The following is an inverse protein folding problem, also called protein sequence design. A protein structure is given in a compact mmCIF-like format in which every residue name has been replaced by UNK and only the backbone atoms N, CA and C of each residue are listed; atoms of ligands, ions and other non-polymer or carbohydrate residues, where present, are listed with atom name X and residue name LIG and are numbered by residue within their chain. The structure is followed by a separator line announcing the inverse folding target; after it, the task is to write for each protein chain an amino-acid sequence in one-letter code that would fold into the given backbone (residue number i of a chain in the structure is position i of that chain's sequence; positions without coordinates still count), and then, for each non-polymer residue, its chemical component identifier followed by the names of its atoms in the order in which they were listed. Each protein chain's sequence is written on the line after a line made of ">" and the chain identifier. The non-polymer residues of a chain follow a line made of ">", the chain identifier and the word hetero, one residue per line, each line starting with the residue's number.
data_IF_555372287026
#
_entry.id   IF_555372287026
#
_cell.length_a   1.000
_cell.length_b   1.000
_cell.length_c   1.000
_cell.angle_alpha   90.00
_cell.angle_beta   90.00
_cell.angle_gamma   90.00
#
_symmetry.space_group_name_H-M   'P 1'
#
loop_
_entity.id
_entity.type
_entity.pdbx_description
1 polymer ?
#
# COMPACT_ATOMS: atom_id res chain seq x y z
N UNK A 1 -13.20 -1.70 -25.53
CA UNK A 1 -12.39 -0.57 -26.00
C UNK A 1 -11.80 -0.59 -24.53
N UNK A 2 -10.31 -0.80 -23.98
CA UNK A 2 -9.47 -0.82 -23.24
C UNK A 2 -8.84 0.59 -22.97
N UNK A 3 -8.47 1.33 -21.81
CA UNK A 3 -8.23 2.36 -21.29
C UNK A 3 -6.91 2.31 -20.33
N UNK A 4 -5.61 3.23 -20.89
CA UNK A 4 -4.86 3.19 -19.84
C UNK A 4 -5.07 3.70 -18.35
N UNK A 5 -4.79 2.78 -17.77
CA UNK A 5 -4.56 2.99 -16.14
C UNK A 5 -3.69 4.35 -15.50
N UNK A 6 -3.11 4.68 -16.51
CA UNK A 6 -2.38 5.94 -16.11
C UNK A 6 -2.70 6.91 -16.21
N UNK A 7 -3.05 6.97 -17.93
CA UNK A 7 -3.34 8.40 -18.42
C UNK A 7 -4.84 8.32 -18.92
N UNK A 8 -6.03 7.73 -18.65
CA UNK A 8 -7.03 7.46 -18.78
C UNK A 8 -7.76 7.59 -20.53
N UNK A 9 -6.78 7.38 -21.15
CA UNK A 9 -7.37 7.92 -22.59
C UNK A 9 -7.04 6.41 -23.46
N UNK A 10 -7.97 5.85 -24.64
CA UNK A 10 -7.98 4.78 -25.18
C UNK A 10 -6.87 3.65 -25.74
N UNK A 11 -6.87 2.42 -25.31
CA UNK A 11 -5.33 1.79 -25.94
C UNK A 11 -6.34 1.63 -27.02
N UNK A 12 -5.27 1.37 -27.88
CA UNK A 12 -5.31 0.37 -29.79
C UNK A 12 -4.45 -0.93 -29.20
N UNK A 13 -4.81 -2.05 -29.56
CA UNK A 13 -5.08 -3.56 -29.14
C UNK A 13 -3.21 -3.27 -29.25
N UNK A 14 -2.79 -3.10 -30.46
CA UNK A 14 -0.87 -3.54 -30.42
C UNK A 14 -0.39 -2.45 -29.54
N UNK A 15 -0.65 -1.29 -28.82
CA UNK A 15 -0.06 -0.74 -28.10
C UNK A 15 -0.26 -1.17 -26.50
N UNK A 16 -0.87 -2.19 -26.20
CA UNK A 16 -1.44 -2.49 -24.94
C UNK A 16 -0.01 -3.08 -24.14
N UNK A 17 0.63 -2.74 -23.13
CA UNK A 17 1.49 -3.14 -22.79
C UNK A 17 1.27 -3.12 -20.89
N UNK A 18 0.83 -4.72 -20.14
CA UNK A 18 0.26 -4.36 -19.16
C UNK A 18 -1.02 -3.32 -18.65
N UNK A 19 -1.77 -3.02 -19.71
CA UNK A 19 -2.70 -2.39 -19.61
C UNK A 19 -2.70 -0.50 -19.73
N UNK A 20 -1.58 -0.55 -20.54
CA UNK A 20 -0.62 0.86 -20.39
C UNK A 20 -0.23 1.07 -21.88
N UNK A 21 -0.27 2.21 -22.32
CA UNK A 21 0.28 2.49 -23.02
C UNK A 21 1.86 2.55 -23.57
N UNK A 22 2.66 2.11 -24.29
CA UNK A 22 4.64 2.30 -23.72
C UNK A 22 5.06 3.39 -23.10
N UNK A 23 4.62 4.10 -23.69
CA UNK A 23 5.00 5.49 -23.05
C UNK A 23 5.04 5.33 -21.38
N UNK A 24 3.71 5.31 -21.10
CA UNK A 24 3.22 5.43 -20.05
C UNK A 24 3.52 4.34 -18.69
N UNK A 25 3.89 3.14 -19.34
CA UNK A 25 4.83 1.91 -18.67
C UNK A 25 5.85 2.20 -18.40
N UNK A 26 7.04 2.97 -19.77
CA UNK A 26 8.21 3.24 -19.04
C UNK A 26 8.52 4.64 -18.20
N UNK A 27 7.26 5.54 -18.25
CA UNK A 27 7.06 6.70 -17.52
C UNK A 27 6.82 6.35 -15.85
N UNK A 28 6.00 5.42 -15.80
CA UNK A 28 5.83 4.50 -14.26
C UNK A 28 7.34 3.78 -13.42
N UNK A 29 7.65 3.15 -14.59
CA UNK A 29 8.84 2.38 -13.99
C UNK A 29 10.26 2.82 -14.24
N UNK A 30 10.61 4.25 -15.03
CA UNK A 30 11.37 4.54 -15.35
C UNK A 30 12.37 3.62 -16.06
N UNK A 31 11.86 3.38 -17.11
CA UNK A 31 12.88 2.69 -17.93
C UNK A 31 13.30 3.81 -19.96
N UNK A 32 13.29 3.49 -20.46
CA UNK A 32 14.07 3.94 -21.65
C UNK A 32 13.24 3.09 -22.67
N UNK A 33 12.47 1.85 -22.46
CA UNK A 33 12.03 0.50 -23.45
C UNK A 33 11.27 -0.19 -22.76
N UNK A 34 10.42 -0.91 -23.13
CA UNK A 34 9.64 -2.11 -22.52
C UNK A 34 10.43 -2.87 -21.62
N UNK A 35 10.20 -3.36 -20.87
CA UNK A 35 10.64 -4.58 -19.98
C UNK A 35 9.93 -5.76 -19.19
N UNK A 36 9.53 -6.80 -19.27
CA UNK A 36 9.33 -7.49 -18.52
C UNK A 36 9.16 -7.47 -16.98
N UNK A 37 8.09 -8.24 -16.11
CA UNK A 37 8.59 -8.73 -14.75
C UNK A 37 9.30 -9.94 -14.71
N UNK A 38 10.56 -10.24 -14.37
CA UNK A 38 11.00 -11.34 -14.17
C UNK A 38 11.10 -11.84 -12.67
N UNK A 39 12.10 -13.05 -12.19
CA UNK A 39 11.40 -13.26 -10.82
C UNK A 39 10.78 -13.52 -10.22
N UNK A 40 9.37 -14.24 -11.13
CA UNK A 40 7.99 -14.23 -10.22
C UNK A 40 8.15 -15.20 -9.77
N UNK A 41 7.23 -14.80 -8.44
CA UNK A 41 7.75 -16.49 -7.40
C UNK A 41 6.30 -15.64 -6.45
N UNK A 42 5.54 -17.00 -6.01
CA UNK A 42 4.09 -16.70 -5.31
C UNK A 42 5.09 -17.08 -3.75
N UNK A 43 4.31 -15.78 -3.19
CA UNK A 43 4.85 -15.90 -2.01
C UNK A 43 3.60 -16.39 -1.20
N UNK A 44 4.00 -17.30 -1.10
CA UNK A 44 3.04 -18.05 0.27
C UNK A 44 3.05 -17.07 1.41
N UNK A 45 1.28 -17.18 1.86
CA UNK A 45 1.55 -16.19 3.33
C UNK A 45 1.85 -17.44 4.17
N UNK A 46 2.62 -16.91 5.29
CA UNK A 46 2.74 -17.68 6.29
C UNK A 46 1.47 -18.56 6.87
N UNK A 47 1.42 -19.48 6.78
CA UNK A 47 0.75 -20.19 7.41
C UNK A 47 0.24 -20.24 8.59
N UNK A 48 -0.70 -19.38 9.09
CA UNK A 48 -0.97 -18.98 10.84
C UNK A 48 -1.91 -20.58 11.25
N UNK A 49 -1.34 -21.39 11.23
CA UNK A 49 -1.11 -22.86 11.78
C UNK A 49 -1.21 -23.29 12.67
N UNK A 50 -0.17 -22.44 13.58
CA UNK A 50 0.28 -22.64 15.23
C UNK A 50 0.74 -21.62 16.06
N UNK A 51 -0.53 -20.27 15.40
CA UNK A 51 -0.29 -19.58 16.97
C UNK A 51 -1.94 -19.26 17.45
N UNK A 52 -2.10 -19.98 18.82
CA UNK A 52 -2.95 -19.64 19.29
C UNK A 52 -3.45 -18.18 19.90
N UNK A 53 -3.36 -17.24 18.40
CA UNK A 53 -3.74 -15.97 18.97
C UNK A 53 -5.30 -15.65 19.15
N UNK A 54 -6.22 -15.21 20.08
CA UNK A 54 -7.31 -14.59 20.33
C UNK A 54 -7.79 -14.09 18.81
N UNK A 55 -9.41 -14.43 18.15
CA UNK A 55 -10.03 -14.02 17.15
C UNK A 55 -10.00 -12.93 17.02
N UNK A 56 -9.32 -11.33 18.08
CA UNK A 56 -9.98 -10.55 18.08
C UNK A 56 -8.97 -9.95 16.82
N UNK A 57 -7.49 -10.75 16.58
CA UNK A 57 -6.12 -9.95 15.51
C UNK A 57 -6.10 -9.88 14.29
N UNK A 58 -7.34 -10.36 13.91
CA UNK A 58 -7.57 -10.05 11.88
C UNK A 58 -6.79 -8.80 11.37
N UNK A 59 -5.88 -8.17 11.74
CA UNK A 59 -5.82 -6.97 10.37
C UNK A 59 -6.34 -7.65 9.07
N UNK A 60 -7.20 -6.98 8.84
CA UNK A 60 -8.14 -7.74 7.80
C UNK A 60 -7.48 -8.33 6.86
N UNK A 61 -6.58 -8.20 6.43
CA UNK A 61 -5.61 -9.07 5.09
C UNK A 61 -4.31 -9.62 5.64
N UNK A 62 -4.36 -10.42 6.88
CA UNK A 62 -3.16 -11.47 6.92
C UNK A 62 -3.31 -12.53 6.00
N UNK A 63 -2.41 -12.18 4.85
CA UNK A 63 -1.71 -13.11 4.21
C UNK A 63 -2.55 -14.21 3.39
N UNK A 64 -3.96 -13.98 3.14
CA UNK A 64 -4.99 -14.55 2.43
C UNK A 64 -4.90 -14.44 0.82
N UNK A 65 -4.70 -13.29 0.74
CA UNK A 65 -4.33 -12.99 -0.75
C UNK A 65 -3.16 -13.20 -1.72
N UNK A 66 -3.56 -13.63 -3.04
CA UNK A 66 -2.92 -14.38 -3.92
C UNK A 66 -1.39 -13.08 -4.59
N UNK A 67 -0.27 -13.20 -4.16
CA UNK A 67 1.24 -12.33 -3.69
C UNK A 67 2.08 -12.66 -4.44
N UNK A 68 2.36 -12.19 -5.54
CA UNK A 68 3.97 -12.19 -5.77
C UNK A 68 5.11 -11.65 -5.66
N UNK A 69 6.12 -12.06 -5.75
CA UNK A 69 7.58 -11.18 -5.89
C UNK A 69 7.42 -11.06 -7.40
N UNK A 70 8.13 -10.18 -7.88
CA UNK A 70 8.62 -10.05 -9.03
C UNK A 70 9.96 -8.63 -8.86
N UNK A 71 10.78 -9.28 -10.51
CA UNK A 71 11.46 -7.89 -10.58
C UNK A 71 11.58 -7.08 -11.75
N UNK A 72 12.13 -5.99 -12.27
CA UNK A 72 11.59 -5.22 -12.96
C UNK A 72 12.51 -4.59 -13.31
N UNK A 73 13.51 -4.31 -13.96
CA UNK A 73 14.69 -3.15 -14.43
C UNK A 73 16.03 -3.06 -13.19
N UNK A 74 15.95 -4.16 -12.48
CA UNK A 74 17.08 -4.60 -11.06
C UNK A 74 15.70 -3.39 -9.82
N UNK A 75 14.65 -3.61 -9.97
CA UNK A 75 13.58 -3.58 -8.65
C UNK A 75 13.12 -4.17 -8.10
N UNK A 76 13.20 -4.57 -7.20
CA UNK A 76 11.99 -5.95 -6.62
C UNK A 76 10.39 -5.10 -6.51
N UNK A 77 9.72 -5.87 -6.77
CA UNK A 77 8.09 -5.37 -6.88
C UNK A 77 7.10 -6.46 -5.85
N UNK A 78 6.15 -5.91 -5.27
CA UNK A 78 5.17 -6.86 -4.66
C UNK A 78 3.80 -6.83 -5.55
N UNK A 79 3.25 -7.78 -6.31
CA UNK A 79 2.04 -7.58 -7.17
C UNK A 79 0.79 -8.67 -5.94
N UNK A 80 0.20 -7.88 -6.49
CA UNK A 80 -1.20 -8.20 -5.35
C UNK A 80 -2.33 -8.18 -6.68
N UNK A 81 -2.62 -9.65 -7.13
CA UNK A 81 -4.06 -10.24 -8.39
C UNK A 81 -4.88 -10.07 -7.63
N UNK A 82 -5.48 -9.61 -8.68
CA UNK A 82 -7.05 -10.10 -8.40
C UNK A 82 -7.25 -11.36 -8.07
N UNK A 83 -8.57 -11.83 -7.41
CA UNK A 83 -9.11 -13.19 -6.69
C UNK A 83 -10.36 -12.85 -6.87
N UNK A 84 -11.60 -14.37 -6.88
CA UNK A 84 -12.77 -14.33 -6.99
C UNK A 84 -13.37 -13.57 -5.88
N UNK A 85 -12.78 -13.96 -4.50
CA UNK A 85 -13.58 -13.81 -3.39
C UNK A 85 -13.56 -12.32 -3.50
N UNK A 86 -12.33 -11.74 -3.72
CA UNK A 86 -12.24 -10.23 -3.53
C UNK A 86 -11.65 -9.35 -5.20
N UNK A 87 -12.41 -9.09 -5.65
CA UNK A 87 -12.36 -8.99 -7.34
C UNK A 87 -11.71 -7.30 -7.41
N UNK A 88 -12.12 -6.30 -6.54
CA UNK A 88 -11.98 -4.83 -6.71
C UNK A 88 -10.67 -4.75 -5.68
N UNK A 89 -10.01 -5.41 -4.99
CA UNK A 89 -8.93 -5.57 -3.92
C UNK A 89 -7.63 -4.86 -4.87
N UNK A 90 -7.33 -4.98 -5.89
CA UNK A 90 -6.07 -4.05 -6.11
C UNK A 90 -6.78 -2.74 -6.47
N UNK A 91 -7.87 -2.46 -7.29
CA UNK A 91 -8.44 -1.06 -7.56
C UNK A 91 -8.51 -0.61 -5.91
N UNK A 92 -9.00 -0.92 -4.87
CA UNK A 92 -9.00 -0.39 -3.46
C UNK A 92 -7.97 0.22 -3.13
N UNK A 93 -6.93 -1.02 -3.02
CA UNK A 93 -5.48 -0.59 -2.68
C UNK A 93 -4.85 0.54 -3.67
N UNK A 94 -4.69 0.72 -4.79
CA UNK A 94 -4.68 1.74 -5.68
C UNK A 94 -5.37 3.25 -5.06
N UNK A 95 -6.42 2.70 -5.11
CA UNK A 95 -7.19 4.37 -4.70
C UNK A 95 -6.42 4.87 -3.31
N UNK A 96 -6.69 4.00 -2.62
CA UNK A 96 -6.27 4.18 -0.68
C UNK A 96 -4.89 4.73 -1.31
N UNK A 97 -4.27 4.35 -1.75
CA UNK A 97 -2.62 4.92 -1.64
C UNK A 97 -2.69 5.99 -2.58
N UNK A 98 -3.51 6.36 -3.79
CA UNK A 98 -3.18 7.97 -3.79
C UNK A 98 -3.92 8.34 -2.86
N UNK A 99 -4.63 8.48 -2.21
CA UNK A 99 -5.28 9.27 -1.13
C UNK A 99 -4.57 9.52 -0.20
N UNK A 100 -3.84 8.21 0.72
CA UNK A 100 -2.23 8.45 1.56
C UNK A 100 -1.64 9.35 1.14
N UNK A 101 -1.45 9.14 -0.21
CA UNK A 101 0.04 10.12 -1.19
C UNK A 101 -0.70 11.78 -1.16
N UNK A 102 -1.50 11.72 -0.98
CA UNK A 102 -2.63 13.22 -1.33
C UNK A 102 -2.48 13.85 -0.01
N UNK A 103 -3.33 12.95 1.12
CA UNK A 103 -3.08 12.85 2.59
C UNK A 103 -0.91 13.59 3.01
N UNK A 104 -0.36 13.73 2.01
CA UNK A 104 1.14 13.52 2.40
C UNK A 104 1.72 12.79 3.37
N UNK A 105 1.37 11.21 3.82
CA UNK A 105 1.70 9.95 4.37
C UNK A 105 2.54 9.18 3.66
N UNK A 106 3.98 9.05 3.44
CA UNK A 106 5.16 8.50 3.30
C UNK A 106 4.02 6.63 2.95
N UNK A 107 4.20 6.89 1.58
CA UNK A 107 3.88 5.35 0.90
C UNK A 107 4.84 5.21 -0.08
N UNK A 108 5.63 4.01 -0.27
CA UNK A 108 6.40 3.60 -1.50
C UNK A 108 5.44 3.39 -2.83
N UNK A 109 6.59 3.63 -3.68
CA UNK A 109 5.70 3.68 -5.09
C UNK A 109 4.73 2.38 -5.24
N UNK A 110 3.45 2.71 -6.01
CA UNK A 110 3.03 2.14 -6.32
C UNK A 110 2.12 2.37 -7.97
N UNK A 111 2.00 1.02 -8.32
CA UNK A 111 1.07 1.21 -9.46
C UNK A 111 0.14 0.08 -10.05
N UNK A 112 -1.00 0.56 -10.94
CA UNK A 112 -2.14 -0.20 -11.22
C UNK A 112 -1.59 -0.99 -12.50
N UNK A 113 -1.65 -2.40 -13.08
CA UNK A 113 -1.49 -2.50 -14.21
C UNK A 113 -2.22 -3.66 -14.49
N UNK A 114 -2.21 -3.97 -15.72
CA UNK A 114 -3.07 -5.37 -16.10
C UNK A 114 -1.50 -6.98 -16.02
N UNK A 115 -1.81 -7.30 -15.19
CA UNK A 115 -0.52 -8.44 -15.25
C UNK A 115 -1.16 -9.81 -16.07
N UNK A 116 0.21 -9.95 -17.04
CA UNK A 116 -0.13 -10.81 -18.02
C UNK A 116 -1.02 -10.32 -19.05
N UNK A 117 -1.14 -8.81 -19.12
CA UNK A 117 -2.48 -8.47 -19.45
C UNK A 117 -3.82 -8.62 -19.78
N UNK A 118 -3.70 -10.00 -18.52
CA UNK A 118 -5.45 -10.57 -18.06
C UNK A 118 -5.92 -10.03 -17.12
N UNK A 119 -5.04 -9.58 -16.28
CA UNK A 119 -5.31 -9.48 -14.26
C UNK A 119 -5.21 -8.72 -13.75
N UNK A 120 -6.17 -7.75 -13.44
CA UNK A 120 -5.75 -6.33 -13.04
C UNK A 120 -5.07 -6.49 -11.59
N UNK A 121 -4.11 -5.68 -11.14
CA UNK A 121 -2.85 -5.83 -10.25
C UNK A 121 -2.40 -4.97 -9.40
N UNK A 122 -2.28 -4.90 -8.30
CA UNK A 122 -1.66 -3.70 -7.48
C UNK A 122 -0.07 -3.89 -7.52
N UNK A 123 0.50 -3.10 -7.69
CA UNK A 123 2.25 -3.09 -8.21
C UNK A 123 2.57 -2.50 -7.01
N UNK A 124 3.62 -2.42 -6.06
CA UNK A 124 4.18 -1.76 -4.99
C UNK A 124 5.93 -2.11 -4.81
N UNK A 125 6.71 -1.13 -4.55
CA UNK A 125 8.00 -1.21 -5.08
C UNK A 125 8.30 -2.02 -3.42
N UNK A 126 8.93 -2.82 -3.41
CA UNK A 126 9.49 -3.56 -2.15
C UNK A 126 10.49 -2.63 -1.66
N UNK A 127 10.11 -1.62 -0.47
CA UNK A 127 10.97 -0.74 0.13
C UNK A 127 11.93 -1.87 1.05
N UNK A 128 11.64 -2.49 1.13
CA UNK A 128 12.35 -3.59 2.46
C UNK A 128 14.03 -3.92 1.64
N UNK A 129 13.91 -4.10 0.55
CA UNK A 129 15.23 -4.51 -0.37
C UNK A 129 16.35 -3.69 -0.12
N UNK A 130 15.94 -2.15 0.15
CA UNK A 130 17.24 -1.20 0.00
C UNK A 130 17.70 -1.50 1.60
N UNK A 131 16.98 -1.76 2.30
CA UNK A 131 17.58 -2.40 4.11
C UNK A 131 17.75 -3.82 4.13
N UNK A 132 19.47 -4.33 4.05
CA UNK A 132 20.03 -5.19 4.42
C UNK A 132 20.47 -4.98 5.86
N UNK A 133 20.29 -5.72 6.97
CA UNK A 133 19.32 -6.82 7.19
C UNK A 133 18.22 -6.29 7.84
N UNK A 134 17.29 -5.78 7.28
CA UNK A 134 16.12 -5.21 8.07
C UNK A 134 15.08 -6.39 8.05
N UNK A 135 14.40 -6.17 9.04
CA UNK A 135 12.83 -7.05 8.96
C UNK A 135 11.96 -6.27 9.33
N UNK A 136 11.08 -6.46 8.30
CA UNK A 136 9.86 -5.44 8.97
C UNK A 136 8.92 -6.82 9.52
N UNK A 137 8.96 -5.74 11.10
CA UNK A 137 8.43 -6.27 12.64
C UNK A 137 7.02 -5.88 12.28
N UNK A 138 6.08 -5.85 12.44
CA UNK A 138 3.95 -5.45 12.35
C UNK A 138 4.38 -5.00 13.72
N UNK A 139 3.69 -3.91 14.28
CA UNK A 139 3.50 -3.53 15.50
C UNK A 139 2.54 -4.44 16.38
N UNK A 140 1.63 -5.34 16.17
CA UNK A 140 1.38 -6.06 17.03
C UNK A 140 1.96 -6.97 17.50
N UNK A 141 3.31 -7.42 16.92
CA UNK A 141 4.39 -8.15 17.60
C UNK A 141 4.58 -7.48 19.29
N UNK A 142 4.48 -6.01 19.33
CA UNK A 142 5.11 -5.95 20.86
C UNK A 142 3.75 -5.90 21.82
N UNK A 143 2.49 -6.38 20.98
CA UNK A 143 1.36 -6.39 21.78
C UNK A 143 1.93 -7.98 22.54
N UNK A 144 1.61 -8.17 23.86
CA UNK A 144 1.57 -8.84 25.11
C UNK A 144 -0.23 -9.67 24.80
N UNK A 145 0.02 -10.93 25.36
CA UNK A 145 -1.62 -11.97 25.10
C UNK A 145 -2.20 -11.31 25.84
N UNK A 146 -2.14 -10.56 26.98
CA UNK A 146 -3.76 -9.62 27.33
C UNK A 146 -3.89 -8.56 27.03
N UNK A 147 -2.29 -7.76 26.00
CA UNK A 147 -3.01 -7.10 25.82
C UNK A 147 -4.55 -6.64 25.04
N UNK A 148 -5.14 -5.41 24.90
CA UNK A 148 -5.87 -4.87 23.99
C UNK A 148 -5.45 -4.82 22.79
N UNK A 149 -6.48 -4.95 21.65
CA UNK A 149 -5.95 -3.73 19.99
C UNK A 149 -6.64 -2.32 20.43
N UNK A 150 -6.07 -2.07 21.04
CA UNK A 150 -6.52 -0.92 21.26
C UNK A 150 -5.22 0.79 21.42
N UNK A 151 -6.37 1.70 20.88
CA UNK A 151 -5.37 3.14 20.13
C UNK A 151 -4.29 3.16 20.83
N UNK A 152 -4.76 3.44 22.57
CA UNK A 152 -4.40 3.51 24.22
C UNK A 152 -3.05 2.49 24.15
N UNK A 153 -2.98 0.70 23.96
CA UNK A 153 -1.73 0.49 23.43
C UNK A 153 -0.99 0.52 22.80
N UNK A 154 -1.54 0.92 21.21
CA UNK A 154 -0.35 1.20 20.43
C UNK A 154 0.15 2.58 20.60
N UNK A 155 -0.31 3.16 20.84
CA UNK A 155 0.22 4.68 21.46
C UNK A 155 1.64 4.37 21.80
N UNK A 156 0.90 3.94 22.94
CA UNK A 156 2.29 3.18 24.35
C UNK A 156 3.67 2.56 23.69
N UNK A 157 3.17 1.46 22.71
CA UNK A 157 4.32 0.78 22.25
C UNK A 157 4.95 1.73 21.50
N UNK A 158 4.36 2.74 20.40
CA UNK A 158 5.32 4.05 19.87
C UNK A 158 6.00 4.68 20.71
N UNK A 159 5.24 4.79 21.74
CA UNK A 159 6.09 5.67 21.95
C UNK A 159 7.48 5.24 23.03
N UNK A 160 7.14 3.80 23.55
CA UNK A 160 8.54 2.82 23.60
C UNK A 160 9.81 2.79 22.97
N UNK A 161 9.12 2.21 21.87
CA UNK A 161 9.83 1.35 20.74
C UNK A 161 10.33 2.94 19.89
N UNK A 162 9.56 3.95 19.94
CA UNK A 162 10.62 4.82 18.72
C UNK A 162 10.89 6.18 18.99
N UNK A 163 10.61 6.31 20.17
CA UNK A 163 11.28 7.30 21.14
C UNK A 163 10.57 8.55 20.82
N UNK A 164 9.89 8.57 19.87
CA UNK A 164 9.53 9.69 19.22
C UNK A 164 7.71 10.36 19.14
N UNK A 165 7.03 10.35 20.10
CA UNK A 165 6.13 11.12 20.70
C UNK A 165 6.50 12.33 20.77
N UNK A 166 7.36 12.88 20.98
CA UNK A 166 7.97 14.27 20.95
C UNK A 166 7.98 15.07 19.46
N UNK A 167 8.29 14.50 18.56
CA UNK A 167 8.38 14.79 17.39
C UNK A 167 7.05 14.84 16.62
N UNK A 168 5.97 14.15 17.28
CA UNK A 168 4.37 13.96 16.81
C UNK A 168 4.08 15.21 17.21
N UNK A 169 4.14 15.30 18.76
CA UNK A 169 3.98 17.20 19.15
C UNK A 169 4.15 18.48 18.20
N UNK A 170 5.81 18.33 18.34
CA UNK A 170 6.22 19.10 17.35
C UNK A 170 5.63 19.64 16.11
N UNK A 171 5.15 18.79 15.35
CA UNK A 171 4.79 18.45 14.09
C UNK A 171 3.07 18.95 13.46
N UNK A 172 2.16 18.68 15.21
CA UNK A 172 0.98 19.04 14.80
C UNK A 172 0.55 19.91 15.71
N UNK A 173 0.61 21.41 14.29
CA UNK A 173 -0.30 22.60 14.72
C UNK A 173 -2.06 22.25 14.20
N UNK A 174 -2.58 21.75 15.49
CA UNK A 174 -3.92 21.53 15.55
C UNK A 174 -4.83 22.73 14.42
N UNK A 175 -5.55 22.42 13.54
CA UNK A 175 -6.42 23.36 12.59
C UNK A 175 -6.15 24.61 13.62
N UNK A 176 -7.03 25.89 13.20
CA UNK A 176 -7.04 26.86 13.90
C UNK A 176 -8.57 26.69 14.33
N UNK A 177 -9.23 26.41 15.86
CA UNK A 177 -10.66 26.25 16.22
C UNK A 177 -10.97 27.33 15.45
N UNK A 178 -12.57 27.52 14.62
CA UNK A 178 -13.06 28.58 14.03
C UNK A 178 -13.44 28.81 15.42
N UNK A 179 -13.30 29.53 16.33
CA UNK A 179 -14.15 30.62 17.19
C UNK A 179 -15.20 31.58 16.10
N UNK A 180 -16.20 30.77 16.41
CA UNK A 180 -17.30 30.96 16.08
C UNK A 180 -17.93 32.96 16.72
N UNK A 181 -17.20 33.66 16.43
CA UNK A 181 -17.29 35.11 16.77
C UNK A 181 -18.42 35.42 15.23
N UNK A 182 -19.40 35.25 15.46
CA UNK A 182 -21.09 36.09 15.02
C UNK A 182 -21.75 36.78 16.09
N UNK A 183 -21.35 37.30 16.80
CA UNK A 183 -21.88 38.84 17.67
C UNK A 183 -22.56 39.43 16.36
N UNK A 184 -23.70 39.07 15.97
CA UNK A 184 -24.48 39.68 15.21
C UNK A 184 -26.10 40.01 15.71
N UNK A 185 -26.33 40.68 17.09
CA UNK A 185 -27.28 41.59 17.24
C UNK A 185 -28.67 41.63 16.77
N UNK A 186 -29.75 41.55 17.86
CA UNK A 186 -30.85 42.06 17.33
C UNK A 186 -30.94 42.69 16.98
N UNK A 187 -31.87 43.11 15.91
CA UNK A 187 -33.17 44.06 15.70
C UNK A 187 -33.48 43.47 14.82
#
# INVERSE_FOLDING_TARGET
>A
MQICYKCGKPLQTHDCFHGLHQECFCLWFGHTSLVDFTDIALKRGEDISNTTLPPLHTSFFHGKFKKYSAKLGGKSYILKVQQSEYAELPQIEYISNIIAQKLGLYVPSFYFIRFLNEMDTFVVHNFMENYQPANLIHLYHFLKETDEFSVRNILAIISDKVGRLDAIHRNYSPPPVFVDQKKLIFD
#
